data_IF_018877308717
#
_entry.id   IF_018877308717
#
_cell.length_a   1.000
_cell.length_b   1.000
_cell.length_c   1.000
_cell.angle_alpha   90.00
_cell.angle_beta   90.00
_cell.angle_gamma   90.00
#
_symmetry.space_group_name_H-M   'P 1'
#
loop_
_entity.id
_entity.type
_entity.pdbx_description
1 polymer ?
#
# COMPACT_ATOMS: atom_id res chain seq x y z
N UNK A 1 -5.56 -15.28 -21.05
CA UNK A 1 -6.27 -15.08 -19.68
C UNK A 1 -6.57 -14.12 -19.62
N UNK A 2 -8.22 -13.95 -19.33
CA UNK A 2 -8.99 -13.40 -18.95
C UNK A 2 -8.45 -12.61 -18.02
N UNK A 3 -8.49 -10.80 -18.42
CA UNK A 3 -8.32 -9.80 -17.58
C UNK A 3 -9.80 -9.89 -16.50
N UNK A 4 -9.82 -10.63 -15.06
CA UNK A 4 -10.89 -10.10 -14.79
C UNK A 4 -10.43 -8.69 -13.78
N UNK A 5 -11.66 -7.79 -13.80
CA UNK A 5 -11.58 -6.06 -13.88
C UNK A 5 -12.56 -6.40 -12.91
N UNK A 6 -11.03 -6.49 -11.68
CA UNK A 6 -11.47 -6.39 -10.27
C UNK A 6 -12.08 -4.44 -10.34
N UNK A 7 -13.19 -4.36 -9.17
CA UNK A 7 -13.11 -3.08 -8.89
C UNK A 7 -12.09 -2.12 -8.75
N UNK A 8 -10.68 -2.19 -7.69
CA UNK A 8 -9.81 -2.09 -7.79
C UNK A 8 -8.15 -3.23 -7.45
N UNK A 9 -7.12 -3.03 -7.70
CA UNK A 9 -6.00 -3.29 -7.88
C UNK A 9 -5.30 -3.20 -6.62
N UNK A 10 -5.64 -2.25 -5.20
CA UNK A 10 -4.37 -2.31 -4.29
C UNK A 10 -4.75 -0.83 -3.75
N UNK A 11 -4.65 -0.80 -2.65
CA UNK A 11 -4.99 0.47 -1.79
C UNK A 11 -3.24 1.31 -1.63
N UNK A 12 -3.84 2.74 -1.39
CA UNK A 12 -2.91 3.20 -0.68
C UNK A 12 -3.73 4.59 0.18
N UNK A 13 -3.15 4.83 1.69
CA UNK A 13 -3.46 5.60 2.68
C UNK A 13 -2.76 6.81 2.80
N UNK A 14 -3.36 8.19 3.09
CA UNK A 14 -2.67 8.74 3.90
C UNK A 14 -2.55 9.07 5.36
N UNK A 15 -2.28 8.92 6.08
CA UNK A 15 -2.50 8.72 7.46
C UNK A 15 -1.28 10.45 8.52
N UNK A 16 -1.98 10.77 9.02
CA UNK A 16 -2.10 11.96 9.44
C UNK A 16 -1.77 11.97 11.13
N UNK A 17 -0.53 12.71 11.71
CA UNK A 17 -1.03 12.75 13.10
C UNK A 17 -0.04 14.24 13.43
N UNK A 18 -1.47 15.06 13.04
CA UNK A 18 -1.46 16.14 13.49
C UNK A 18 -0.92 17.01 12.39
N UNK A 19 -0.04 17.43 12.17
CA UNK A 19 0.02 18.50 10.78
C UNK A 19 1.40 17.64 9.79
N UNK A 20 1.44 16.26 10.50
CA UNK A 20 2.24 15.49 9.84
C UNK A 20 1.62 14.46 9.03
N UNK A 21 2.20 14.60 8.06
CA UNK A 21 1.86 12.90 6.52
C UNK A 21 2.66 11.81 7.13
N UNK A 22 2.66 10.51 7.73
CA UNK A 22 3.49 9.54 7.35
C UNK A 22 3.63 9.05 5.76
N UNK A 23 4.87 8.66 5.35
CA UNK A 23 5.19 8.32 4.26
C UNK A 23 6.29 7.46 4.72
N UNK A 24 6.58 6.13 3.18
CA UNK A 24 7.33 5.08 3.58
C UNK A 24 8.97 5.36 1.99
N UNK A 25 9.76 5.29 2.68
CA UNK A 25 10.93 5.14 1.74
C UNK A 25 10.51 3.66 1.26
N UNK A 26 10.58 3.39 -0.44
CA UNK A 26 10.29 2.38 -0.92
C UNK A 26 11.80 1.59 -0.55
N UNK A 27 11.80 0.67 -0.83
CA UNK A 27 13.39 -0.35 -0.66
C UNK A 27 14.10 -0.03 -2.33
N UNK A 28 15.40 0.19 -1.83
CA UNK A 28 16.76 0.97 -3.05
C UNK A 28 16.66 -0.91 -3.52
N UNK A 29 15.91 -1.63 -4.03
CA UNK A 29 16.45 -2.68 -4.64
C UNK A 29 15.91 -2.87 -6.68
N UNK A 30 16.63 -2.91 -7.41
CA UNK A 30 16.90 -2.40 -8.50
C UNK A 30 16.02 -3.53 -9.54
N UNK A 31 15.40 -4.22 -9.02
CA UNK A 31 14.15 -5.04 -9.58
C UNK A 31 12.92 -5.06 -9.10
N UNK A 32 12.54 -4.00 -8.07
CA UNK A 32 11.01 -3.44 -8.32
C UNK A 32 11.08 -2.36 -8.92
N UNK A 33 9.71 -1.60 -9.14
CA UNK A 33 9.30 -0.75 -9.53
C UNK A 33 9.57 0.42 -8.50
N UNK A 34 9.98 1.31 -9.39
CA UNK A 34 10.28 2.71 -8.52
C UNK A 34 11.22 2.56 -7.46
N UNK A 35 12.04 2.18 -6.88
CA UNK A 35 13.14 1.45 -6.11
C UNK A 35 13.82 3.23 -4.86
N UNK A 36 13.82 3.16 -3.78
CA UNK A 36 14.31 4.84 -2.96
C UNK A 36 13.52 5.94 -3.47
N UNK A 37 12.26 5.60 -4.09
CA UNK A 37 11.26 7.14 -3.95
C UNK A 37 10.23 7.11 -2.68
N UNK A 38 9.90 7.93 -2.54
CA UNK A 38 8.69 8.42 -1.28
C UNK A 38 7.01 7.69 -1.82
N UNK A 39 6.89 7.15 -1.09
CA UNK A 39 5.24 6.76 -1.24
C UNK A 39 4.20 6.58 -0.16
N UNK A 40 2.93 6.64 -0.38
CA UNK A 40 2.06 6.22 0.78
C UNK A 40 1.89 4.67 1.11
N UNK A 41 1.90 4.92 2.13
CA UNK A 41 1.49 3.65 2.92
C UNK A 41 0.55 2.40 2.38
N UNK A 42 0.37 1.08 1.92
CA UNK A 42 -0.40 0.57 1.23
C UNK A 42 0.51 -0.14 -0.18
N UNK A 43 -0.37 -1.29 -0.52
CA UNK A 43 -0.40 -2.33 -1.72
C UNK A 43 -1.10 -3.01 -2.40
N UNK A 44 -0.70 -4.20 -2.52
CA UNK A 44 -1.79 -4.50 -3.61
C UNK A 44 -2.88 -5.91 -2.74
N UNK A 45 -3.71 -5.82 -3.63
CA UNK A 45 -5.28 -6.50 -3.35
C UNK A 45 -4.81 -8.13 -3.21
N UNK A 46 -5.32 -9.04 -1.91
CA UNK A 46 -5.13 -10.09 -2.15
C UNK A 46 -5.83 -10.61 -1.79
N UNK A 47 -6.90 -11.77 -2.67
CA UNK A 47 -8.05 -12.64 -2.59
C UNK A 47 -9.11 -11.77 -2.95
N UNK A 48 -10.08 -11.82 -1.84
CA UNK A 48 -11.06 -11.18 -2.59
C UNK A 48 -11.34 -10.21 -1.29
N UNK A 49 -10.55 -9.31 -0.87
CA UNK A 49 -10.59 -7.87 0.06
C UNK A 49 -11.42 -7.16 -0.47
N UNK A 50 -11.78 -6.58 1.03
CA UNK A 50 -12.44 -5.20 0.48
C UNK A 50 -11.06 -4.29 0.19
N UNK A 51 -11.18 -2.98 -0.41
CA UNK A 51 -10.19 -1.63 -0.25
C UNK A 51 -9.64 -1.62 0.90
N UNK A 52 -11.07 -1.46 2.03
CA UNK A 52 -10.53 -1.10 3.61
C UNK A 52 -9.86 -2.27 4.57
N UNK A 53 -10.38 -3.43 3.70
CA UNK A 53 -8.94 -4.49 4.12
C UNK A 53 -8.01 -4.25 3.90
N UNK A 54 -7.81 -4.58 2.92
CA UNK A 54 -6.83 -4.35 2.09
C UNK A 54 -5.50 -3.52 2.50
N UNK A 55 -6.27 -2.19 2.69
CA UNK A 55 -5.54 -1.32 3.18
C UNK A 55 -5.08 -1.26 5.05
N UNK A 56 -5.73 -1.77 5.42
CA UNK A 56 -5.75 -1.91 7.19
C UNK A 56 -4.53 -2.98 7.08
N UNK A 57 -4.47 -4.35 6.20
CA UNK A 57 -3.38 -5.06 6.30
C UNK A 57 -2.00 -5.06 5.85
N UNK A 58 -1.91 -3.77 5.10
CA UNK A 58 -0.63 -3.50 4.58
C UNK A 58 -0.22 -2.35 5.33
N UNK A 59 -1.15 -1.73 5.46
CA UNK A 59 -0.89 -0.74 6.83
C UNK A 59 -0.16 -1.61 8.28
N UNK A 60 -0.59 -2.47 8.76
CA UNK A 60 -0.35 -3.58 9.68
C UNK A 60 1.12 -3.81 9.16
N UNK A 61 1.44 -4.49 7.67
CA UNK A 61 2.53 -5.10 7.77
C UNK A 61 3.53 -4.45 7.20
N UNK A 62 3.54 -3.14 6.69
CA UNK A 62 4.66 -1.58 6.84
C UNK A 62 4.81 -1.55 7.94
N UNK A 63 4.04 -0.88 8.13
CA UNK A 63 3.88 -0.09 9.88
C UNK A 63 4.08 -1.16 11.10
N UNK A 64 3.27 -1.69 11.08
CA UNK A 64 2.95 -2.51 12.59
C UNK A 64 1.76 -1.46 13.01
N UNK A 65 1.20 -0.77 12.32
CA UNK A 65 0.09 -0.01 13.16
C UNK A 65 -1.45 -0.71 13.25
N UNK A 66 -1.50 -0.85 14.49
CA UNK A 66 -3.33 -1.62 14.96
C UNK A 66 -4.44 -0.81 14.87
#
# INVERSE_FOLDING_TARGET
MEIEISDFTGCKIALFCGDKLLTILRDDKANIPWPNMGELPGGGREGDESPFECVAREVYEELGIH
#
